data_IF_137579884481
#
_entry.id   IF_137579884481
#
_cell.length_a   1.000
_cell.length_b   1.000
_cell.length_c   1.000
_cell.angle_alpha   90.00
_cell.angle_beta   90.00
_cell.angle_gamma   90.00
#
_symmetry.space_group_name_H-M   'P 1'
#
loop_
_entity.id
_entity.type
_entity.pdbx_description
1 polymer ?
#
# COMPACT_ATOMS: atom_id res chain seq x y z
N UNK A 1 -5.95 -19.32 4.90
CA UNK A 1 -4.37 -19.45 4.57
C UNK A 1 -3.77 -17.97 4.10
N UNK A 2 -2.36 -18.42 4.70
CA UNK A 2 -1.64 -17.18 5.29
C UNK A 2 -1.12 -17.10 4.08
N UNK A 3 -0.64 -16.38 3.54
CA UNK A 3 0.31 -15.90 2.58
C UNK A 3 1.22 -15.46 2.95
N UNK A 4 2.67 -15.74 2.96
CA UNK A 4 4.06 -15.62 3.53
C UNK A 4 3.75 -13.70 2.51
N UNK A 5 4.45 -12.67 3.85
CA UNK A 5 4.48 -11.43 2.75
C UNK A 5 5.62 -11.14 2.44
N UNK A 6 5.17 -10.59 0.93
CA UNK A 6 6.11 -10.01 -0.21
C UNK A 6 6.29 -8.81 -0.63
N UNK A 7 7.45 -7.86 -0.50
CA UNK A 7 7.63 -6.65 -0.79
C UNK A 7 7.14 -6.40 -2.17
N UNK A 8 6.40 -5.30 -2.22
CA UNK A 8 5.89 -5.02 -3.39
C UNK A 8 6.92 -4.22 -4.27
N UNK A 9 7.09 -3.94 -5.70
CA UNK A 9 7.98 -2.79 -6.19
C UNK A 9 6.67 -1.51 -6.37
N UNK A 10 5.76 -2.03 -6.60
CA UNK A 10 3.90 -1.21 -6.91
C UNK A 10 2.92 -2.25 -6.30
N UNK A 11 1.73 -1.19 -5.70
CA UNK A 11 0.49 -1.63 -5.76
C UNK A 11 -0.16 -0.57 -5.78
N UNK A 12 -1.53 -1.18 -6.20
CA UNK A 12 -3.03 -0.64 -6.65
C UNK A 12 -3.93 -0.77 -6.35
N UNK A 13 -4.78 0.16 -5.92
CA UNK A 13 -6.41 -0.37 -5.41
C UNK A 13 -7.20 0.29 -6.17
N UNK A 14 -7.53 -0.31 -7.51
CA UNK A 14 -8.57 0.31 -8.70
C UNK A 14 -10.07 -0.42 -7.95
N UNK A 15 -10.91 0.34 -9.08
CA UNK A 15 -12.36 0.11 -8.80
C UNK A 15 -12.71 -1.54 -9.13
N UNK A 16 -11.95 -2.02 -10.39
CA UNK A 16 -12.26 -3.16 -10.93
C UNK A 16 -11.23 -4.16 -9.81
N UNK A 17 -10.30 -4.35 -8.80
CA UNK A 17 -9.83 -4.89 -8.54
C UNK A 17 -8.29 -4.57 -7.69
N UNK A 18 -7.52 -5.34 -7.00
CA UNK A 18 -6.20 -4.79 -6.63
C UNK A 18 -4.98 -5.80 -7.39
N UNK A 19 -3.91 -4.95 -7.48
CA UNK A 19 -2.98 -5.46 -8.65
C UNK A 19 -1.62 -4.88 -7.57
N UNK A 20 -0.93 -6.05 -7.97
CA UNK A 20 0.66 -5.57 -7.13
C UNK A 20 1.91 -6.63 -8.06
N UNK A 21 2.89 -5.66 -8.18
CA UNK A 21 4.30 -6.36 -8.84
C UNK A 21 4.89 -6.31 -7.54
N UNK A 22 5.35 -7.72 -7.24
CA UNK A 22 6.51 -7.83 -6.11
C UNK A 22 7.53 -7.28 -7.13
N UNK A 23 8.74 -7.08 -5.58
CA UNK A 23 10.19 -6.75 -6.02
C UNK A 23 10.82 -7.83 -6.85
N UNK A 24 11.53 -7.69 -7.85
CA UNK A 24 12.63 -8.47 -8.07
C UNK A 24 13.46 -9.46 -7.23
N UNK A 25 13.27 -11.01 -7.16
CA UNK A 25 14.21 -11.62 -6.69
C UNK A 25 15.67 -11.49 -7.10
N UNK A 26 16.59 -11.45 -6.27
CA UNK A 26 18.12 -11.02 -6.75
C UNK A 26 18.28 -9.88 -7.30
N UNK A 27 19.41 -10.01 -8.59
CA UNK A 27 19.73 -9.28 -9.16
C UNK A 27 19.49 -9.74 -10.82
N UNK A 28 18.02 -10.28 -10.63
CA UNK A 28 17.54 -10.52 -11.97
C UNK A 28 15.96 -9.60 -12.57
N UNK A 29 15.27 -9.95 -13.39
CA UNK A 29 14.36 -8.80 -13.44
C UNK A 29 13.06 -9.47 -13.10
N UNK A 30 13.44 -10.76 -12.78
CA UNK A 30 11.86 -12.24 -12.59
C UNK A 30 11.29 -11.89 -11.11
N UNK A 31 9.71 -11.17 -11.31
CA UNK A 31 9.03 -10.78 -10.22
C UNK A 31 7.59 -11.69 -10.53
N UNK A 32 6.22 -11.47 -9.90
CA UNK A 32 5.51 -11.64 -10.42
C UNK A 32 4.24 -10.30 -9.82
N UNK A 33 3.29 -10.76 -11.29
CA UNK A 33 2.29 -9.93 -10.82
C UNK A 33 1.17 -10.88 -10.01
N UNK A 34 0.83 -10.16 -9.10
CA UNK A 34 -0.94 -10.32 -8.25
C UNK A 34 -1.84 -9.67 -8.39
N UNK A 35 -2.80 -10.66 -8.86
CA UNK A 35 -4.11 -9.92 -9.02
C UNK A 35 -5.28 -10.63 -8.29
N UNK A 36 -5.86 -9.45 -7.61
CA UNK A 36 -7.13 -9.58 -6.37
C UNK A 36 -8.69 -8.95 -7.41
N UNK A 37 -9.21 -9.30 -8.13
CA UNK A 37 -10.72 -9.14 -8.92
C UNK A 37 -11.67 -8.91 -7.83
N UNK A 38 -12.17 -7.70 -7.81
CA UNK A 38 -13.68 -7.62 -7.63
C UNK A 38 -14.75 -8.57 -7.92
N UNK A 39 -15.41 -9.05 -6.99
CA UNK A 39 -16.72 -9.99 -7.36
C UNK A 39 -17.33 -10.33 -6.00
N UNK A 40 -18.69 -9.85 -6.44
CA UNK A 40 -19.65 -9.65 -5.55
C UNK A 40 -19.31 -8.79 -4.54
N UNK A 41 -18.31 -7.81 -4.44
CA UNK A 41 -18.20 -6.87 -3.52
C UNK A 41 -16.76 -7.13 -2.37
N UNK A 42 -16.31 -8.11 -3.02
CA UNK A 42 -15.31 -9.31 -2.39
C UNK A 42 -14.17 -9.33 -2.98
N UNK A 43 -13.25 -9.03 -2.41
CA UNK A 43 -11.81 -9.67 -3.43
C UNK A 43 -11.74 -11.39 -3.58
N UNK A 44 -11.31 -11.35 -4.90
CA UNK A 44 -10.70 -12.85 -5.53
C UNK A 44 -9.63 -12.93 -5.76
N UNK A 45 -8.62 -13.67 -5.51
CA UNK A 45 -7.16 -13.80 -5.92
C UNK A 45 -7.10 -14.60 -6.65
N UNK A 46 -7.05 -14.00 -7.77
CA UNK A 46 -5.98 -15.17 -8.94
C UNK A 46 -5.25 -15.47 -8.66
N UNK A 47 -4.60 -16.63 -9.35
CA UNK A 47 -3.04 -17.41 -9.48
C UNK A 47 -2.19 -16.57 -10.16
N UNK A 48 -0.49 -16.43 -9.02
CA UNK A 48 0.23 -15.93 -9.56
C UNK A 48 0.48 -15.45 -10.90
N UNK A 49 0.64 -14.53 -11.45
CA UNK A 49 1.72 -14.29 -12.94
C UNK A 49 3.13 -14.18 -13.05
N UNK A 50 3.88 -15.16 -13.77
CA UNK A 50 5.33 -14.84 -13.72
C UNK A 50 5.57 -13.22 -15.02
N UNK A 51 6.59 -12.76 -14.26
CA UNK A 51 6.70 -11.56 -14.97
C UNK A 51 8.22 -10.81 -15.12
N UNK A 52 8.30 -10.49 -16.52
CA UNK A 52 9.86 -9.97 -16.34
C UNK A 52 10.11 -8.65 -16.76
N UNK A 53 10.24 -7.68 -15.75
CA UNK A 53 10.19 -5.88 -15.71
C UNK A 53 11.69 -5.65 -17.02
N UNK A 54 11.16 -4.89 -17.32
CA UNK A 54 12.10 -4.01 -18.54
C UNK A 54 12.41 -2.91 -17.68
N UNK A 55 13.49 -1.90 -18.51
CA UNK A 55 13.51 -1.17 -18.26
C UNK A 55 12.93 0.24 -18.14
N UNK A 56 12.66 1.18 -17.09
CA UNK A 56 12.15 1.95 -16.40
C UNK A 56 12.18 3.33 -18.01
N UNK A 57 11.28 3.65 -18.14
CA UNK A 57 10.84 4.87 -19.62
C UNK A 57 10.69 6.15 -18.24
N UNK A 58 11.45 7.30 -18.37
CA UNK A 58 11.00 8.57 -17.21
C UNK A 58 10.66 9.52 -18.58
N UNK A 59 9.25 9.98 -17.63
CA UNK A 59 8.73 11.21 -18.77
C UNK A 59 8.28 12.31 -18.23
N UNK A 60 8.22 13.46 -18.54
CA UNK A 60 7.60 14.48 -17.86
C UNK A 60 6.81 14.38 -16.67
N UNK A 61 6.74 14.57 -15.73
CA UNK A 61 5.89 13.87 -14.36
C UNK A 61 5.29 12.80 -14.04
N UNK A 62 6.28 11.45 -15.00
CA UNK A 62 5.84 10.10 -14.86
C UNK A 62 7.01 9.06 -15.05
N UNK A 63 6.85 7.85 -14.18
CA UNK A 63 7.90 6.81 -15.05
C UNK A 63 7.43 5.90 -15.24
N UNK A 64 7.39 5.18 -16.08
CA UNK A 64 6.70 4.22 -16.73
C UNK A 64 7.52 2.57 -16.18
N UNK A 65 7.25 2.12 -15.86
CA UNK A 65 7.35 0.02 -15.85
C UNK A 65 7.05 -0.60 -16.25
N UNK A 66 8.00 -1.03 -17.49
CA UNK A 66 7.41 -2.06 -18.61
C UNK A 66 7.53 -3.27 -18.00
N UNK A 67 6.84 -4.78 -18.21
CA UNK A 67 7.21 -4.99 -17.48
C UNK A 67 5.92 -6.64 -19.24
N UNK A 68 7.05 -8.06 -19.17
CA UNK A 68 6.28 -8.67 -19.55
C UNK A 68 6.06 -10.16 -19.22
N UNK A 69 4.46 -10.52 -18.99
CA UNK A 69 3.77 -11.61 -18.81
C UNK A 69 4.56 -12.65 -19.05
N UNK A 70 5.32 -13.93 -18.55
CA UNK A 70 6.05 -14.59 -18.83
C UNK A 70 5.25 -15.89 -18.73
N UNK A 71 4.18 -15.69 -17.90
CA UNK A 71 3.77 -17.40 -17.14
C UNK A 71 2.68 -17.06 -16.92
N UNK A 72 1.22 -17.82 -16.77
CA UNK A 72 0.35 -17.53 -15.60
C UNK A 72 -0.89 -17.25 -16.54
N UNK A 73 -2.54 -16.57 -16.07
CA UNK A 73 -3.60 -16.77 -17.20
C UNK A 73 -3.35 -15.66 -17.92
N UNK A 74 -2.31 -14.27 -17.86
CA UNK A 74 -2.07 -13.32 -19.04
C UNK A 74 -0.32 -13.65 -19.62
N UNK A 75 -0.32 -14.35 -19.70
CA UNK A 75 1.30 -14.99 -20.16
C UNK A 75 0.90 -13.99 -22.17
N UNK A 76 2.00 -13.38 -22.50
CA UNK A 76 2.48 -12.88 -23.41
C UNK A 76 1.84 -11.83 -23.20
N UNK A 77 0.79 -11.10 -22.43
CA UNK A 77 0.19 -9.64 -22.38
C UNK A 77 1.40 -9.06 -21.86
N UNK A 78 1.59 -7.62 -22.74
CA UNK A 78 2.27 -6.41 -21.98
C UNK A 78 1.62 -5.89 -20.84
N UNK A 79 2.45 -5.53 -19.76
CA UNK A 79 2.08 -4.25 -18.77
C UNK A 79 2.84 -3.30 -18.42
N UNK A 80 2.30 -2.29 -18.07
CA UNK A 80 2.88 -1.07 -17.52
C UNK A 80 2.67 -0.95 -16.08
N UNK A 81 3.50 -0.28 -15.45
CA UNK A 81 2.83 0.34 -14.13
C UNK A 81 3.33 1.74 -14.01
N UNK A 82 2.61 2.70 -13.88
CA UNK A 82 2.38 3.97 -14.31
C UNK A 82 2.78 4.88 -12.79
N UNK A 83 3.89 5.78 -12.74
CA UNK A 83 3.97 6.05 -11.54
C UNK A 83 4.56 8.06 -11.45
N UNK A 84 4.56 8.36 -10.43
CA UNK A 84 4.85 10.06 -10.67
C UNK A 84 6.50 9.85 -10.29
N UNK A 85 7.04 10.21 -11.06
CA UNK A 85 8.34 10.79 -10.58
C UNK A 85 8.73 12.38 -9.91
N UNK A 86 7.76 12.80 -9.66
CA UNK A 86 7.56 14.47 -8.81
C UNK A 86 6.85 13.76 -7.45
N UNK A 87 5.92 12.98 -7.41
CA UNK A 87 5.14 12.96 -6.11
C UNK A 87 5.43 11.16 -5.35
N UNK A 88 6.93 11.36 -5.42
CA UNK A 88 7.79 10.56 -4.82
C UNK A 88 8.32 9.90 -3.00
N UNK A 89 8.80 8.84 -2.74
CA UNK A 89 8.97 8.89 -1.66
C UNK A 89 10.59 9.41 -1.41
N UNK A 90 11.43 9.55 -2.68
CA UNK A 90 12.58 10.55 -2.70
C UNK A 90 12.07 12.19 -2.47
N UNK A 91 11.06 12.56 -2.43
CA UNK A 91 10.90 13.97 -2.06
C UNK A 91 10.18 13.87 -0.45
N UNK A 92 11.14 14.70 0.45
CA UNK A 92 10.35 14.66 1.72
C UNK A 92 8.82 15.30 1.72
N UNK A 93 8.46 15.91 0.85
CA UNK A 93 7.44 16.13 0.84
C UNK A 93 6.03 15.13 0.77
N UNK A 94 6.52 14.11 0.11
CA UNK A 94 5.88 13.31 -0.35
C UNK A 94 5.61 11.72 1.01
N UNK A 95 4.63 11.17 1.46
CA UNK A 95 4.86 9.96 2.24
C UNK A 95 5.04 8.74 1.65
N UNK A 96 4.63 8.96 -0.09
CA UNK A 96 4.20 7.67 -0.42
C UNK A 96 4.34 7.65 -1.93
N UNK A 97 4.45 6.58 -2.80
CA UNK A 97 4.74 7.31 -4.19
C UNK A 97 3.38 6.94 -4.73
N UNK A 98 3.05 8.13 -5.74
CA UNK A 98 1.91 8.23 -6.60
C UNK A 98 2.19 6.97 -7.56
N UNK A 99 1.47 5.81 -7.48
CA UNK A 99 1.19 4.58 -8.59
C UNK A 99 0.01 5.54 -9.66
N UNK A 100 -0.34 5.60 -10.33
CA UNK A 100 -1.45 6.51 -11.25
C UNK A 100 -2.25 5.14 -11.99
N UNK A 101 -1.44 4.07 -12.38
CA UNK A 101 -2.17 3.22 -13.03
C UNK A 101 -1.27 1.63 -13.63
N UNK A 102 -2.14 1.10 -13.67
CA UNK A 102 -1.82 -0.50 -14.24
C UNK A 102 -2.59 -0.92 -15.60
N UNK A 103 -1.21 -1.01 -16.31
CA UNK A 103 -2.22 -1.49 -17.60
C UNK A 103 -1.71 -2.53 -18.04
N UNK A 104 -2.24 -3.71 -18.17
CA UNK A 104 -2.41 -5.11 -18.75
C UNK A 104 -2.90 -5.73 -20.28
N UNK A 105 -2.04 -5.76 -20.68
CA UNK A 105 -2.61 -6.11 -22.52
C UNK A 105 -3.49 -4.33 -22.65
N UNK A 106 -4.62 -4.66 -23.23
CA UNK A 106 -5.44 -3.20 -23.50
C UNK A 106 -6.17 -2.56 -22.42
N UNK A 107 -6.13 -3.06 -21.16
CA UNK A 107 -6.92 -3.03 -19.96
C UNK A 107 -6.03 -1.96 -18.88
N UNK A 108 -6.60 -0.80 -19.25
CA UNK A 108 -5.79 0.28 -17.69
C UNK A 108 -6.92 0.17 -16.17
N UNK A 109 -5.70 0.42 -15.51
CA UNK A 109 -6.71 0.32 -14.26
C UNK A 109 -6.16 1.45 -13.36
N UNK A 110 -7.09 2.36 -13.05
CA UNK A 110 -6.85 3.33 -12.54
C UNK A 110 -6.61 3.13 -11.07
N UNK A 111 -5.51 3.49 -10.42
CA UNK A 111 -5.47 3.55 -8.93
C UNK A 111 -5.57 4.67 -8.24
N UNK A 112 -6.40 4.04 -7.16
CA UNK A 112 -6.85 5.09 -6.21
C UNK A 112 -6.05 5.63 -5.45
N UNK A 113 -5.35 6.91 -5.63
CA UNK A 113 -3.84 7.20 -4.90
C UNK A 113 -4.90 8.30 -3.72
N UNK A 114 -3.99 8.21 -1.89
CA UNK A 114 -4.10 9.15 -1.06
C UNK A 114 -3.06 9.70 -0.74
N UNK A 115 -3.40 10.82 -0.65
CA UNK A 115 -2.33 12.14 -0.13
C UNK A 115 -1.85 11.78 0.88
N UNK A 116 -0.47 11.94 1.47
CA UNK A 116 -0.16 12.10 2.66
C UNK A 116 -0.35 11.02 3.86
N UNK A 117 -1.13 9.91 3.20
CA UNK A 117 -1.46 8.59 3.88
C UNK A 117 -0.48 7.77 4.77
N UNK A 118 -0.27 7.72 5.74
CA UNK A 118 0.84 7.08 6.78
C UNK A 118 0.80 5.74 6.45
N UNK A 119 -0.43 5.27 6.33
CA UNK A 119 -0.84 3.57 5.76
C UNK A 119 -2.24 3.59 4.83
N UNK A 120 -1.92 2.75 3.90
CA UNK A 120 -3.00 2.60 2.96
C UNK A 120 -2.57 0.91 2.81
N UNK A 121 -3.70 -0.03 2.77
CA UNK A 121 -3.66 -1.18 2.86
C UNK A 121 -5.13 -1.54 2.63
N UNK A 122 -5.19 -2.67 1.73
CA UNK A 122 -6.69 -3.36 1.55
C UNK A 122 -6.73 -4.65 1.90
N UNK A 123 -7.68 -4.84 2.60
CA UNK A 123 -8.14 -5.82 2.69
C UNK A 123 -9.33 -6.72 1.78
N UNK A 124 -9.67 -8.09 2.36
CA UNK A 124 -11.03 -8.34 1.04
C UNK A 124 -12.03 -7.92 1.11
N UNK A 125 -12.40 -7.19 1.51
CA UNK A 125 -13.99 -6.37 1.34
C UNK A 125 -13.65 -4.59 1.38
N UNK A 126 -12.35 -3.98 1.98
CA UNK A 126 -12.23 -2.96 1.77
C UNK A 126 -10.84 -2.41 1.76
N UNK A 127 -10.60 -1.01 1.87
CA UNK A 127 -9.21 -0.37 1.92
C UNK A 127 -9.27 0.25 2.68
N UNK A 128 -8.19 0.13 3.73
CA UNK A 128 -8.05 1.37 4.95
C UNK A 128 -6.96 1.59 4.95
N UNK A 129 -7.30 3.27 5.40
CA UNK A 129 -6.30 4.72 5.06
C UNK A 129 -6.46 5.34 6.57
N UNK A 130 -4.92 5.44 6.82
CA UNK A 130 -4.40 6.09 7.66
C UNK A 130 -3.51 7.36 7.90
N UNK A 131 -3.81 8.64 8.57
CA UNK A 131 -2.88 9.92 7.98
C UNK A 131 -2.61 9.75 9.75
N UNK A 132 -1.39 10.50 10.07
CA UNK A 132 -0.86 11.08 10.82
C UNK A 132 -0.26 12.63 11.27
N UNK A 133 -0.60 13.02 12.18
CA UNK A 133 -0.53 14.57 12.75
C UNK A 133 -0.19 14.54 13.75
N UNK A 134 1.04 14.94 14.19
CA UNK A 134 0.94 15.55 15.65
C UNK A 134 0.96 14.34 16.68
N UNK A 135 1.49 12.96 16.08
CA UNK A 135 1.14 12.40 17.37
C UNK A 135 -0.34 11.49 17.34
N UNK A 136 -0.73 11.60 16.70
CA UNK A 136 -2.68 11.81 16.60
C UNK A 136 -2.88 11.08 15.21
N UNK A 137 -4.06 10.21 15.05
CA UNK A 137 -4.04 9.24 14.24
C UNK A 137 -5.51 9.45 13.37
N UNK A 138 -5.80 9.41 12.07
CA UNK A 138 -7.02 9.69 11.65
C UNK A 138 -7.15 8.31 10.62
N UNK A 139 -8.12 7.63 10.97
CA UNK A 139 -8.58 6.16 10.17
C UNK A 139 -9.66 6.00 9.27
N UNK A 140 -9.62 5.91 8.10
CA UNK A 140 -11.05 5.84 7.43
C UNK A 140 -11.10 4.49 6.09
N UNK A 141 -11.87 4.19 6.01
CA UNK A 141 -12.19 2.90 5.11
C UNK A 141 -12.98 3.28 4.02
N UNK A 142 -12.87 2.89 2.42
CA UNK A 142 -13.48 2.47 1.70
C UNK A 142 -13.69 1.48 0.49
N UNK A 143 -15.09 1.23 0.49
CA UNK A 143 -15.46 -0.11 -0.50
C UNK A 143 -14.84 0.13 -1.70
N UNK A 144 -14.87 -1.02 -2.29
CA UNK A 144 -14.00 -1.28 -3.89
C UNK A 144 -14.66 -0.26 -4.82
N UNK A 145 -15.85 0.25 -4.94
CA UNK A 145 -16.53 0.90 -5.43
C UNK A 145 -16.63 2.39 -5.05
N UNK A 146 -15.75 2.66 -3.75
CA UNK A 146 -15.36 3.89 -3.74
C UNK A 146 -16.40 4.60 -2.87
N UNK A 147 -17.28 4.33 -2.53
CA UNK A 147 -18.16 4.52 -1.34
C UNK A 147 -16.98 4.82 -0.14
N UNK A 148 -17.69 5.68 0.63
CA UNK A 148 -16.81 6.16 2.13
C UNK A 148 -17.43 5.29 3.39
N UNK A 149 -16.34 4.35 3.95
CA UNK A 149 -16.97 3.67 5.17
C UNK A 149 -16.91 4.07 6.46
N UNK A 150 -15.93 3.56 7.19
CA UNK A 150 -15.99 3.96 8.71
C UNK A 150 -14.87 5.24 8.91
N UNK A 151 -15.10 6.66 9.31
CA UNK A 151 -14.31 7.62 9.98
C UNK A 151 -13.83 7.96 11.06
N UNK A 152 -12.57 7.60 11.45
CA UNK A 152 -12.32 7.57 12.54
C UNK A 152 -11.06 8.66 13.15
N UNK A 153 -11.44 9.47 13.89
CA UNK A 153 -10.16 10.45 14.62
C UNK A 153 -9.94 10.69 16.15
N UNK A 154 -8.93 10.76 16.10
CA UNK A 154 -8.04 10.99 17.60
C UNK A 154 -7.85 10.07 17.99
N UNK A 155 -7.25 8.72 17.53
CA UNK A 155 -6.74 7.86 17.43
C UNK A 155 -4.82 7.75 17.86
N UNK A 156 -4.51 6.89 18.48
CA UNK A 156 -3.05 7.01 19.17
C UNK A 156 -2.48 6.60 17.75
N UNK A 157 -1.32 7.58 17.46
CA UNK A 157 -0.48 6.69 16.66
C UNK A 157 1.09 6.38 17.34
N UNK A 158 1.47 5.12 16.55
CA UNK A 158 2.69 4.84 17.65
C UNK A 158 3.51 5.61 17.41
N UNK A 159 4.59 5.71 18.20
CA UNK A 159 6.01 6.96 18.52
C UNK A 159 7.02 6.23 17.13
N UNK A 160 6.64 4.90 17.48
CA UNK A 160 8.13 4.73 16.62
C UNK A 160 7.49 3.06 15.57
N UNK A 161 6.95 3.89 14.50
CA UNK A 161 6.77 2.56 13.38
C UNK A 161 8.34 2.62 12.87
N UNK A 162 8.81 1.67 13.07
CA UNK A 162 10.39 1.54 12.66
C UNK A 162 10.37 0.13 11.54
N UNK A 163 10.69 1.12 10.35
CA UNK A 163 11.68 0.01 9.26
C UNK A 163 13.03 -0.73 10.14
N UNK A 164 13.23 -2.01 9.65
CA UNK A 164 14.51 -2.47 9.94
C UNK A 164 14.56 -3.31 11.59
N UNK A 165 12.90 -3.98 11.25
CA UNK A 165 13.48 -5.50 11.84
C UNK A 165 13.24 -6.58 11.03
N UNK A 166 14.05 -7.52 11.14
CA UNK A 166 14.17 -8.90 10.18
C UNK A 166 12.75 -9.32 10.12
N UNK A 167 11.57 -8.93 10.85
CA UNK A 167 9.91 -9.13 10.87
C UNK A 167 9.51 -8.48 10.37
N UNK A 168 9.92 -7.01 9.66
CA UNK A 168 9.13 -6.02 9.04
C UNK A 168 8.43 -4.88 9.89
N UNK A 169 7.26 -4.05 9.22
CA UNK A 169 7.12 -3.12 10.24
C UNK A 169 6.21 -3.03 11.41
N UNK A 170 6.76 -2.24 12.43
CA UNK A 170 6.42 -2.94 13.46
C UNK A 170 5.37 -1.66 14.21
N UNK A 171 4.37 -1.67 14.67
CA UNK A 171 3.26 -0.46 14.88
C UNK A 171 1.97 -0.76 15.12
N UNK A 172 1.68 -0.56 16.35
CA UNK A 172 -0.14 -0.23 16.72
C UNK A 172 -0.77 0.86 16.69
N UNK A 173 -1.53 1.08 15.94
CA UNK A 173 -2.93 2.23 15.78
C UNK A 173 -4.03 1.71 16.57
N UNK A 174 -4.52 2.41 17.10
CA UNK A 174 -5.68 2.19 18.28
C UNK A 174 -6.66 3.81 18.17
N UNK A 175 -7.91 3.59 17.61
CA UNK A 175 -8.97 4.52 18.11
C UNK A 175 -9.99 3.48 18.64
N UNK A 176 -10.43 4.95 20.19
CA UNK A 176 -11.15 4.36 20.77
C UNK A 176 -12.34 5.42 20.67
N UNK A 177 -13.78 4.80 20.31
CA UNK A 177 -14.34 5.28 20.11
C UNK A 177 -15.49 4.76 21.04
N UNK A 178 -17.14 6.04 20.98
CA UNK A 178 -17.90 5.88 21.58
C UNK A 178 -18.81 4.41 21.37
N UNK A 179 -19.21 4.13 23.24
CA UNK A 179 -19.76 2.56 23.08
C UNK A 179 -18.48 1.77 23.25
N UNK A 180 -17.65 2.02 23.63
CA UNK A 180 -16.66 1.09 23.98
C UNK A 180 -16.20 0.15 22.37
N UNK A 181 -16.35 0.51 21.55
CA UNK A 181 -15.34 0.09 20.54
C UNK A 181 -13.89 0.31 20.15
N UNK A 182 -13.53 -0.17 19.58
CA UNK A 182 -11.91 -0.22 19.55
C UNK A 182 -11.45 -0.68 18.18
N UNK A 183 -10.57 0.07 17.44
CA UNK A 183 -10.13 -0.45 16.49
C UNK A 183 -8.34 -0.31 16.53
N UNK A 184 -8.34 -1.19 16.25
CA UNK A 184 -6.53 -1.59 16.44
C UNK A 184 -6.03 -2.11 14.47
N UNK A 185 -4.94 -1.07 14.33
CA UNK A 185 -4.31 -1.83 13.09
C UNK A 185 -2.89 -1.84 13.42
N UNK A 186 -2.33 -3.73 13.45
CA UNK A 186 -1.49 -4.16 13.93
C UNK A 186 -0.44 -4.06 12.87
N UNK A 187 0.50 -3.94 12.12
CA UNK A 187 1.60 -3.63 11.47
C UNK A 187 2.17 -4.91 11.58
N UNK A 188 2.95 -5.49 12.80
CA UNK A 188 3.47 -6.68 12.71
C UNK A 188 2.66 -8.02 12.74
N UNK A 189 1.00 -8.37 12.68
CA UNK A 189 -0.01 -8.55 11.79
C UNK A 189 -0.41 -9.14 10.91
N UNK A 190 0.09 -7.58 9.91
CA UNK A 190 -1.06 -7.44 8.95
C UNK A 190 -2.38 -7.24 9.09
N UNK A 191 -2.81 -6.43 10.35
CA UNK A 191 -4.48 -7.53 10.20
C UNK A 191 -4.70 -5.81 11.16
N UNK A 192 -6.24 -5.57 10.72
CA UNK A 192 -7.18 -4.67 11.33
C UNK A 192 -7.83 -5.50 11.67
N UNK A 193 -8.41 -5.00 13.47
CA UNK A 193 -9.03 -5.57 14.39
C UNK A 193 -9.98 -4.95 14.89
N UNK A 194 -11.19 -5.03 15.02
CA UNK A 194 -12.38 -4.60 15.81
C UNK A 194 -12.62 -4.65 17.04
N UNK A 195 -12.70 -4.58 18.44
CA UNK A 195 -13.05 -4.93 19.91
C UNK A 195 -14.35 -4.23 19.89
N UNK A 196 -15.10 -4.92 20.54
CA UNK A 196 -16.23 -4.21 21.24
C UNK A 196 -16.59 -4.66 22.93
N UNK A 197 -16.19 -3.86 23.52
CA UNK A 197 -16.36 -4.39 25.15
C UNK A 197 -15.30 -4.94 25.15
N UNK A 198 -14.26 -5.47 24.76
CA UNK A 198 -13.14 -6.37 25.25
C UNK A 198 -12.78 -7.15 24.44
N UNK A 199 -14.49 -7.74 23.43
CA UNK A 199 -14.15 -8.79 22.61
C UNK A 199 -14.12 -8.20 21.30
N UNK A 200 -12.99 -9.43 20.61
CA UNK A 200 -12.69 -9.08 18.80
C UNK A 200 -14.25 -9.72 18.26
N UNK A 201 -14.72 -8.48 17.28
CA UNK A 201 -16.13 -8.36 16.24
C UNK A 201 -15.78 -8.87 15.11
N UNK A 202 -14.42 -8.48 14.69
CA UNK A 202 -13.90 -8.40 13.66
C UNK A 202 -12.41 -8.26 13.55
N UNK A 203 -11.79 -9.08 12.05
CA UNK A 203 -10.51 -9.59 12.35
C UNK A 203 -10.13 -9.48 10.62
N UNK A 204 -9.50 -8.68 10.20
CA UNK A 204 -9.24 -8.73 8.12
C UNK A 204 -7.67 -8.84 7.91
N UNK A 205 -7.08 -9.55 7.71
CA UNK A 205 -5.93 -9.58 7.08
C UNK A 205 -5.63 -8.55 5.78
N UNK A 206 -4.65 -7.79 5.55
CA UNK A 206 -4.42 -7.21 4.91
C UNK A 206 -3.51 -7.67 3.73
N UNK A 207 -4.33 -7.73 2.10
CA UNK A 207 -3.72 -8.36 0.83
C UNK A 207 -2.57 -7.50 0.31
N UNK A 208 -2.10 -6.21 0.30
CA UNK A 208 -1.77 -5.18 -0.01
C UNK A 208 -1.37 -4.47 0.89
N UNK A 209 -0.40 -3.65 1.10
CA UNK A 209 -0.39 -2.38 1.76
C UNK A 209 1.06 -1.54 1.54
N UNK A 210 0.98 -0.44 1.36
CA UNK A 210 1.90 0.66 1.93
C UNK A 210 1.85 1.47 3.44
N UNK A 211 2.85 1.17 3.85
CA UNK A 211 3.58 2.08 5.16
C UNK A 211 4.42 3.16 4.95
N UNK A 212 4.15 5.04 5.02
CA UNK A 212 5.26 5.52 5.09
C UNK A 212 6.08 5.49 6.26
N UNK A 213 7.35 5.17 6.29
CA UNK A 213 8.02 5.86 7.53
C UNK A 213 8.12 7.42 7.81
N UNK A 214 8.25 7.67 9.06
CA UNK A 214 8.95 8.98 9.67
C UNK A 214 10.18 9.35 8.95
N UNK A 215 10.52 10.07 8.12
CA UNK A 215 11.87 10.54 8.17
C UNK A 215 12.38 11.43 9.35
N UNK A 216 13.22 10.80 10.62
CA UNK A 216 13.55 11.83 11.35
C UNK A 216 13.74 13.11 11.19
N UNK A 217 13.51 14.47 11.99
CA UNK A 217 13.67 15.12 11.12
C UNK A 217 15.37 15.69 11.76
N UNK A 218 15.96 14.99 12.01
CA UNK A 218 17.45 15.45 12.33
C UNK A 218 18.57 15.65 11.09
N UNK A 219 17.69 16.45 10.31
CA UNK A 219 19.36 17.56 8.92
C UNK A 219 19.24 18.86 10.04
N UNK A 220 20.30 18.59 10.56
CA UNK A 220 20.65 20.04 10.83
C UNK A 220 21.30 20.52 9.75
N UNK A 221 20.81 21.72 9.10
CA UNK A 221 21.62 22.47 7.79
C UNK A 221 22.92 22.16 8.19
N UNK A 222 23.81 21.77 7.36
CA UNK A 222 25.44 21.93 7.14
C UNK A 222 25.09 22.96 6.57
N UNK A 223 25.42 24.48 7.30
CA UNK A 223 25.95 25.33 6.39
C UNK A 223 27.10 24.81 6.01
N UNK A 224 27.08 25.34 4.41
CA UNK A 224 28.22 25.51 4.10
C UNK A 224 28.73 26.51 4.07
N UNK A 225 30.33 26.52 4.61
CA UNK A 225 31.27 27.12 5.13
C UNK A 225 32.02 27.13 3.17
N UNK A 226 31.93 28.54 2.96
CA UNK A 226 33.00 28.67 1.15
C UNK A 226 33.04 29.94 1.32
N UNK A 227 34.50 30.56 0.95
CA UNK A 227 35.58 29.77 0.44
C UNK A 227 36.89 29.74 1.36
#
# INVERSE_FOLDING_TARGET
>A
MGGQMRPALAWCDAQQGVFALTQPQGQGRQAQLLEWQVQRGSLNQQPPSAVTLQDTDAGAGQVYQPFAVTAGLRRGQPGVVRSSNVENVQDPAYRMTRISAFSLGTAEHRCRYVAQAAFLGVTAKRTVIVWENGGKATYATRTFDGTPGVFVQGGVSPANVRLNSPQGFTGLYTWTVAGGITYHLDLRRNELAVRQRGRTVLRESFLAYSVSTRVPMNVTPTTKETP
#
